data_IF_825543290507
#
_entry.id   IF_825543290507
#
_cell.length_a   1.000
_cell.length_b   1.000
_cell.length_c   1.000
_cell.angle_alpha   90.00
_cell.angle_beta   90.00
_cell.angle_gamma   90.00
#
_symmetry.space_group_name_H-M   'P 1'
#
loop_
_entity.id
_entity.type
_entity.pdbx_description
1 polymer ?
#
# COMPACT_ATOMS: atom_id res chain seq x y z
N UNK A 1 -5.58 29.96 -26.46
CA UNK A 1 -6.96 29.36 -25.23
C UNK A 1 -6.78 28.48 -24.01
N UNK A 2 -6.36 29.32 -23.26
CA UNK A 2 -6.21 28.91 -21.79
C UNK A 2 -7.02 29.03 -21.19
N UNK A 3 -7.42 27.73 -21.20
CA UNK A 3 -8.68 26.77 -20.00
C UNK A 3 -7.84 26.59 -18.69
N UNK A 4 -7.86 27.94 -18.59
CA UNK A 4 -7.75 27.81 -16.76
C UNK A 4 -8.54 26.70 -16.07
N UNK A 5 -8.37 25.97 -15.44
CA UNK A 5 -8.82 24.06 -14.96
C UNK A 5 -9.61 25.26 -13.51
N UNK A 6 -10.85 25.31 -13.52
CA UNK A 6 -11.45 25.99 -13.15
C UNK A 6 -11.45 25.39 -11.62
N UNK A 7 -11.16 26.16 -10.32
CA UNK A 7 -10.27 25.90 -9.00
C UNK A 7 -11.78 25.24 -8.47
N UNK A 8 -11.27 24.45 -7.53
CA UNK A 8 -12.66 23.56 -6.77
C UNK A 8 -13.23 24.82 -5.83
N UNK A 9 -14.42 24.52 -5.91
CA UNK A 9 -15.38 25.30 -4.57
C UNK A 9 -14.88 25.47 -3.20
N UNK A 10 -15.12 26.33 -3.00
CA UNK A 10 -13.84 26.41 -1.65
C UNK A 10 -14.60 24.83 -0.81
N UNK A 11 -15.59 25.13 -0.70
CA UNK A 11 -16.56 23.63 0.59
C UNK A 11 -15.96 22.53 -0.28
N UNK A 12 -15.35 22.24 -1.15
CA UNK A 12 -15.03 21.04 -1.55
C UNK A 12 -13.97 20.90 -1.63
N UNK A 13 -13.00 22.07 -1.84
CA UNK A 13 -11.65 22.10 -1.44
C UNK A 13 -10.99 21.90 -0.10
N UNK A 14 -11.92 22.04 0.95
CA UNK A 14 -11.86 22.11 2.10
C UNK A 14 -12.42 20.62 2.45
N UNK A 15 -13.08 19.63 2.34
CA UNK A 15 -13.42 18.46 2.05
C UNK A 15 -12.22 17.45 2.01
N UNK A 16 -11.75 18.13 0.45
CA UNK A 16 -10.31 17.33 -0.16
C UNK A 16 -8.83 17.38 0.66
N UNK A 17 -8.97 18.47 1.19
CA UNK A 17 -7.63 18.45 1.74
C UNK A 17 -8.04 17.81 3.60
N UNK A 18 -9.24 17.72 3.90
CA UNK A 18 -9.49 17.10 5.27
C UNK A 18 -9.39 15.28 4.96
N UNK A 19 -10.08 15.03 4.16
CA UNK A 19 -9.77 13.42 3.74
C UNK A 19 -8.58 13.02 3.56
N UNK A 20 -7.55 13.99 2.65
CA UNK A 20 -6.61 13.53 2.28
C UNK A 20 -5.79 13.71 3.87
N UNK A 21 -5.74 14.48 4.78
CA UNK A 21 -4.78 14.00 6.11
C UNK A 21 -4.45 12.65 6.43
N UNK A 22 -5.56 11.67 6.17
CA UNK A 22 -5.75 10.33 6.62
C UNK A 22 -4.93 9.76 5.56
N UNK A 23 -4.62 9.66 4.60
CA UNK A 23 -4.09 9.46 3.61
C UNK A 23 -2.35 10.11 3.73
N UNK A 24 -2.27 10.95 3.50
CA UNK A 24 -0.98 11.87 4.02
C UNK A 24 -0.53 11.34 5.08
N UNK A 25 -1.11 10.84 6.45
CA UNK A 25 -0.20 10.29 7.72
C UNK A 25 -0.20 9.12 7.32
N UNK A 26 -1.09 7.93 6.97
CA UNK A 26 -0.76 6.45 6.56
C UNK A 26 -0.17 6.02 5.82
N UNK A 27 0.40 7.36 4.49
CA UNK A 27 1.22 6.98 3.58
C UNK A 27 2.76 7.29 4.20
N UNK A 28 2.94 8.34 4.61
CA UNK A 28 4.44 9.41 5.51
C UNK A 28 4.31 7.89 6.60
N UNK A 29 4.01 7.19 7.18
CA UNK A 29 3.80 6.20 8.46
C UNK A 29 4.52 5.47 7.70
N UNK A 30 4.17 4.61 6.50
CA UNK A 30 4.54 3.57 6.22
C UNK A 30 6.17 3.57 5.45
N UNK A 31 6.82 5.27 4.89
CA UNK A 31 7.70 5.20 4.79
C UNK A 31 8.58 6.47 5.48
N UNK A 32 8.46 6.19 6.41
CA UNK A 32 9.19 7.14 7.44
C UNK A 32 9.75 6.02 8.18
N UNK A 33 9.15 4.83 8.85
CA UNK A 33 9.37 3.91 9.45
C UNK A 33 10.37 3.49 9.38
N UNK A 34 10.99 2.96 8.34
CA UNK A 34 11.96 2.60 7.04
C UNK A 34 13.33 3.22 7.34
N UNK A 35 13.39 4.37 7.25
CA UNK A 35 14.36 5.29 7.73
C UNK A 35 15.13 5.15 8.99
N UNK A 36 13.76 5.00 9.99
CA UNK A 36 14.22 4.78 11.72
C UNK A 36 15.07 2.96 12.08
N UNK A 37 14.59 2.37 11.29
CA UNK A 37 15.01 0.97 11.85
C UNK A 37 16.11 0.58 12.59
N UNK A 38 17.34 0.77 12.13
CA UNK A 38 18.25 1.03 12.30
C UNK A 38 18.88 1.78 14.19
N UNK A 39 18.08 2.73 14.06
CA UNK A 39 18.01 3.86 15.30
C UNK A 39 17.10 2.99 16.35
N UNK A 40 15.76 2.16 16.32
CA UNK A 40 14.95 1.09 16.75
C UNK A 40 15.99 0.28 17.52
N UNK A 41 16.77 -0.36 16.44
CA UNK A 41 17.06 -1.58 16.47
C UNK A 41 18.03 -1.37 17.45
N UNK A 42 19.09 -0.26 17.65
CA UNK A 42 20.10 -0.16 18.81
C UNK A 42 19.65 0.39 20.38
N UNK A 43 18.28 1.41 19.74
CA UNK A 43 17.66 1.49 21.15
C UNK A 43 16.50 0.89 22.08
N UNK A 44 16.32 -0.32 21.23
CA UNK A 44 15.20 -1.34 21.82
C UNK A 44 15.69 -2.17 21.70
N UNK A 45 17.02 -2.83 21.33
CA UNK A 45 17.74 -4.07 20.96
C UNK A 45 16.96 -5.17 19.99
N UNK A 46 16.75 -4.57 19.26
CA UNK A 46 15.44 -5.10 18.39
C UNK A 46 16.37 -6.44 17.09
N UNK A 47 16.24 -7.38 17.20
CA UNK A 47 16.67 -8.26 15.67
C UNK A 47 16.13 -7.88 14.45
N UNK A 48 16.48 -7.99 13.60
CA UNK A 48 15.89 -7.84 12.10
C UNK A 48 14.38 -8.72 11.95
N UNK A 49 14.55 -9.85 12.98
CA UNK A 49 12.54 -10.26 13.05
C UNK A 49 12.05 -9.52 13.49
N UNK A 50 12.37 -9.05 14.91
CA UNK A 50 11.69 -7.45 15.71
C UNK A 50 11.59 -6.61 14.57
N UNK A 51 12.55 -6.02 14.08
CA UNK A 51 12.24 -5.05 13.13
C UNK A 51 11.41 -5.07 11.94
N UNK A 52 10.80 -6.46 11.74
CA UNK A 52 10.20 -6.95 10.27
C UNK A 52 8.90 -7.05 11.37
N UNK A 53 8.40 -7.49 12.30
CA UNK A 53 7.21 -7.15 13.11
C UNK A 53 7.08 -5.68 13.51
N UNK A 54 7.83 -4.49 13.59
CA UNK A 54 7.57 -3.04 13.66
C UNK A 54 6.44 -2.76 12.42
N UNK A 55 7.44 -3.32 11.26
CA UNK A 55 6.69 -2.82 9.84
C UNK A 55 5.42 -3.50 9.87
N UNK A 56 5.45 -4.78 9.98
CA UNK A 56 4.26 -5.98 9.30
C UNK A 56 3.26 -5.96 10.47
N UNK A 57 3.38 -5.77 11.98
CA UNK A 57 2.36 -5.70 12.55
C UNK A 57 0.97 -4.22 11.93
N UNK A 58 1.67 -3.01 11.80
CA UNK A 58 0.82 -2.17 10.86
C UNK A 58 0.32 -2.44 9.64
N UNK A 59 1.30 -3.36 8.61
CA UNK A 59 0.82 -3.72 7.80
C UNK A 59 -0.05 -4.47 7.37
N UNK A 60 0.21 -5.46 7.98
CA UNK A 60 -1.13 -6.78 8.72
C UNK A 60 -2.12 -6.21 8.68
N UNK A 61 -2.26 -5.40 10.14
CA UNK A 61 -3.62 -4.58 10.54
C UNK A 61 -4.27 -3.90 9.77
N UNK A 62 -3.25 -3.28 9.06
CA UNK A 62 -4.25 -2.13 8.25
C UNK A 62 -4.91 -3.21 6.46
N UNK A 63 -3.62 -4.21 6.07
CA UNK A 63 -4.43 -5.22 5.25
C UNK A 63 -5.80 -5.69 5.47
N UNK A 64 -5.80 -6.42 6.69
CA UNK A 64 -6.74 -7.33 6.91
C UNK A 64 -7.57 -6.62 7.22
N UNK A 65 -7.99 -5.68 8.09
CA UNK A 65 -9.24 -4.53 8.80
C UNK A 65 -9.96 -3.84 7.26
N UNK A 66 -8.88 -3.28 6.47
CA UNK A 66 -9.56 -2.12 5.38
C UNK A 66 -10.81 -2.60 4.53
N UNK A 67 -10.72 -3.81 3.93
CA UNK A 67 -12.30 -3.94 3.56
C UNK A 67 -13.69 -4.13 4.48
N UNK A 68 -13.21 -4.67 5.90
CA UNK A 68 -14.39 -4.60 6.79
C UNK A 68 -14.52 -3.34 7.52
N UNK A 69 -13.36 -2.14 7.25
CA UNK A 69 -13.58 -0.93 8.26
C UNK A 69 -14.35 -0.06 6.76
N UNK A 70 -14.23 -0.63 5.77
CA UNK A 70 -15.28 -0.04 4.35
C UNK A 70 -16.91 -0.27 4.56
N UNK A 71 -17.26 -1.36 5.08
CA UNK A 71 -18.61 -2.33 5.39
C UNK A 71 -18.70 -1.16 6.52
N UNK A 72 -18.02 -1.08 7.51
CA UNK A 72 -18.02 -0.08 8.65
C UNK A 72 -18.65 1.04 8.53
N UNK A 73 -17.89 1.69 7.57
CA UNK A 73 -18.28 2.98 7.05
C UNK A 73 -19.44 2.90 6.71
N UNK A 74 -19.57 2.00 5.87
CA UNK A 74 -21.48 2.41 4.98
C UNK A 74 -22.41 2.16 6.56
N UNK A 75 -22.25 1.19 7.10
CA UNK A 75 -23.47 1.00 7.95
C UNK A 75 -23.00 1.95 9.07
N UNK A 76 -22.24 2.33 9.78
CA UNK A 76 -22.03 3.84 10.90
C UNK A 76 -21.57 4.87 10.44
N UNK A 77 -21.65 5.21 9.88
CA UNK A 77 -21.22 6.41 8.58
C UNK A 77 -19.67 6.40 8.61
N UNK A 78 -19.41 6.99 7.11
CA UNK A 78 -17.93 7.00 6.83
C UNK A 78 -17.10 8.42 7.74
N UNK A 79 -17.84 9.40 8.04
CA UNK A 79 -17.22 10.37 8.85
C UNK A 79 -16.28 10.17 10.21
N UNK A 80 -17.82 9.44 10.64
CA UNK A 80 -17.63 9.21 12.03
C UNK A 80 -16.62 7.79 12.08
N UNK A 81 -16.24 7.15 11.51
CA UNK A 81 -15.33 5.86 11.07
C UNK A 81 -13.97 6.59 10.68
N UNK A 82 -14.17 7.04 9.90
CA UNK A 82 -12.58 8.11 9.68
C UNK A 82 -12.20 9.21 10.80
N UNK A 83 -13.44 9.91 11.34
CA UNK A 83 -12.86 10.76 12.99
C UNK A 83 -12.29 9.63 13.95
N UNK A 84 -12.77 8.53 14.00
CA UNK A 84 -12.21 7.71 15.01
C UNK A 84 -11.05 6.90 14.25
N UNK A 85 -10.63 6.82 13.33
CA UNK A 85 -9.18 6.09 12.52
C UNK A 85 -8.67 7.17 13.20
N UNK A 86 -8.53 8.65 12.80
CA UNK A 86 -7.70 9.69 12.90
C UNK A 86 -7.28 9.35 14.24
N UNK A 87 -8.03 9.89 15.54
CA UNK A 87 -8.20 9.48 16.29
C UNK A 87 -7.23 8.60 17.01
N UNK A 88 -7.40 6.82 16.51
CA UNK A 88 -6.62 6.10 16.78
C UNK A 88 -5.58 5.81 16.59
N UNK A 89 -5.36 6.40 15.31
CA UNK A 89 -4.17 6.42 14.78
C UNK A 89 -3.50 7.42 15.69
N UNK A 90 -3.82 8.49 15.99
CA UNK A 90 -2.92 9.82 17.02
C UNK A 90 -2.81 9.11 18.33
N UNK A 91 -3.50 8.08 18.87
CA UNK A 91 -3.03 7.58 20.11
C UNK A 91 -1.77 6.50 20.11
N UNK A 92 -2.36 5.57 19.25
CA UNK A 92 -0.88 4.56 19.11
C UNK A 92 0.20 5.21 18.73
N UNK A 93 0.37 6.47 17.50
CA UNK A 93 1.50 7.03 17.35
C UNK A 93 2.04 7.58 18.76
N UNK A 94 1.50 8.08 19.36
CA UNK A 94 1.67 8.63 21.24
C UNK A 94 2.29 7.55 21.81
N UNK A 95 1.75 5.79 21.82
CA UNK A 95 2.44 5.21 22.29
C UNK A 95 3.61 4.65 21.77
N UNK A 96 3.67 4.77 20.12
CA UNK A 96 4.85 4.42 19.23
C UNK A 96 5.83 5.01 20.00
N UNK A 97 5.78 6.32 19.73
CA UNK A 97 6.76 7.04 20.47
C UNK A 97 6.78 7.55 21.88
N UNK A 98 6.06 6.87 22.83
CA UNK A 98 6.30 6.62 24.13
C UNK A 98 7.05 5.21 24.41
N UNK A 99 7.25 4.08 23.22
CA UNK A 99 7.79 2.85 23.66
C UNK A 99 8.88 2.62 23.96
N UNK A 100 8.72 1.99 25.26
CA UNK A 100 10.10 1.31 26.25
C UNK A 100 10.42 0.06 25.63
N UNK A 101 9.44 -0.67 25.17
CA UNK A 101 10.13 -2.25 24.66
C UNK A 101 9.65 -2.66 23.39
N UNK A 102 10.37 -3.99 22.87
CA UNK A 102 10.06 -3.89 21.71
C UNK A 102 8.33 -4.54 21.71
N UNK A 103 7.91 -4.84 22.11
CA UNK A 103 6.52 -5.95 22.51
C UNK A 103 5.82 -4.07 22.21
N UNK A 104 5.57 -3.69 23.44
CA UNK A 104 5.18 -2.19 23.23
C UNK A 104 5.20 -1.64 21.91
N UNK A 105 6.13 -1.41 21.01
CA UNK A 105 6.14 -0.83 19.93
C UNK A 105 5.43 -1.67 18.68
N UNK A 106 5.67 -2.97 18.82
CA UNK A 106 5.18 -3.48 17.90
C UNK A 106 3.28 -3.97 18.21
N UNK A 107 2.60 -3.90 18.95
CA UNK A 107 1.70 -3.82 19.80
C UNK A 107 0.78 -2.78 19.05
N UNK A 108 1.49 -1.26 19.66
CA UNK A 108 1.30 0.20 19.18
C UNK A 108 1.18 -0.16 17.79
N UNK A 109 1.91 -0.90 16.92
CA UNK A 109 1.80 -0.70 15.21
C UNK A 109 0.84 -1.43 15.32
N UNK A 110 0.42 -2.58 15.31
CA UNK A 110 -0.71 -3.18 14.93
C UNK A 110 -1.93 -2.46 15.39
N UNK A 111 -2.06 -1.77 16.84
CA UNK A 111 -3.02 -0.55 16.64
C UNK A 111 -3.45 0.39 15.83
N UNK A 112 -2.23 1.06 15.56
CA UNK A 112 -2.05 2.09 14.56
C UNK A 112 -2.25 1.42 12.44
N UNK A 113 -1.93 0.32 12.46
CA UNK A 113 -2.63 -0.07 11.25
C UNK A 113 -4.63 -0.33 11.62
N UNK A 114 -5.08 -0.26 12.53
CA UNK A 114 -6.44 -0.18 12.84
C UNK A 114 -6.86 0.79 12.38
N UNK A 115 -6.12 1.89 13.37
CA UNK A 115 -6.79 3.18 12.73
C UNK A 115 -6.53 3.70 11.35
N UNK A 116 -5.27 3.02 10.24
CA UNK A 116 -5.26 3.55 8.98
C UNK A 116 -6.10 2.50 8.34
N UNK A 117 -6.60 1.42 8.89
CA UNK A 117 -7.60 0.73 7.60
C UNK A 117 -9.07 1.60 8.26
N UNK A 118 -9.37 1.94 9.01
CA UNK A 118 -10.63 3.09 9.53
C UNK A 118 -10.84 4.25 8.58
N UNK A 119 -9.15 4.70 8.31
CA UNK A 119 -9.63 6.08 7.49
C UNK A 119 -8.94 5.83 6.17
N UNK A 120 -8.83 5.24 5.69
CA UNK A 120 -8.39 5.31 3.97
C UNK A 120 -9.73 4.77 3.42
N UNK A 121 -10.45 3.57 3.49
CA UNK A 121 -11.82 3.45 2.76
C UNK A 121 -12.64 4.70 3.11
N UNK A 122 -12.80 5.10 4.26
CA UNK A 122 -13.94 6.13 4.73
C UNK A 122 -13.16 7.26 4.22
N UNK A 123 -12.08 7.67 3.91
CA UNK A 123 -11.69 8.95 3.37
C UNK A 123 -11.87 9.18 1.67
N UNK A 124 -12.28 8.25 1.06
CA UNK A 124 -12.26 7.99 -0.35
C UNK A 124 -13.95 7.92 -0.37
N UNK A 125 -14.29 7.08 0.12
CA UNK A 125 -15.98 7.50 0.72
C UNK A 125 -16.89 8.66 1.12
N UNK A 126 -16.52 9.45 1.78
CA UNK A 126 -16.60 10.55 1.86
C UNK A 126 -16.28 11.89 0.56
N UNK A 127 -14.95 11.70 0.20
CA UNK A 127 -14.69 12.49 -0.89
C UNK A 127 -15.62 11.93 -2.27
N UNK A 128 -15.88 10.67 -2.18
CA UNK A 128 -17.60 10.26 -3.38
C UNK A 128 -18.45 10.93 -3.43
N UNK A 129 -19.16 11.05 -1.95
CA UNK A 129 -20.14 11.77 -1.59
C UNK A 129 -20.32 13.02 -1.77
N UNK A 130 -18.93 13.75 -1.60
CA UNK A 130 -19.04 15.23 -1.63
C UNK A 130 -19.26 15.76 -3.09
N UNK A 131 -18.95 14.66 -3.99
CA UNK A 131 -18.60 15.04 -5.18
C UNK A 131 -19.78 13.65 -6.41
N UNK A 132 -20.69 13.40 -5.36
CA UNK A 132 -21.74 12.35 -6.06
C UNK A 132 -22.51 12.60 -7.20
N UNK A 133 -22.73 13.94 -7.54
CA UNK A 133 -23.42 14.82 -8.49
C UNK A 133 -22.72 15.28 -10.23
N UNK A 134 -21.16 15.32 -10.07
CA UNK A 134 -19.96 15.33 -10.84
C UNK A 134 -19.21 14.49 -11.09
N UNK A 135 -19.04 13.57 -11.83
CA UNK A 135 -18.19 12.90 -12.28
C UNK A 135 -17.00 13.56 -12.70
N UNK A 136 -16.78 14.78 -13.21
CA UNK A 136 -15.57 15.15 -13.75
C UNK A 136 -14.71 15.77 -12.51
N UNK A 137 -16.23 16.47 -11.48
CA UNK A 137 -15.03 17.36 -10.24
C UNK A 137 -14.68 16.05 -9.41
N UNK A 138 -15.40 14.88 -9.50
CA UNK A 138 -14.86 13.74 -8.53
C UNK A 138 -13.32 13.03 -8.84
N UNK A 139 -13.38 13.09 -10.35
CA UNK A 139 -12.06 12.57 -10.76
C UNK A 139 -10.92 13.61 -10.32
N UNK A 140 -11.41 14.88 -10.76
CA UNK A 140 -10.28 15.78 -10.21
C UNK A 140 -9.75 15.86 -8.78
N UNK A 141 -10.90 15.50 -7.80
CA UNK A 141 -10.79 15.27 -6.36
C UNK A 141 -9.75 14.66 -5.43
N UNK A 142 -9.98 12.65 -6.34
CA UNK A 142 -9.62 11.73 -6.49
C UNK A 142 -8.15 12.05 -6.78
N UNK A 143 -7.94 12.23 -7.69
CA UNK A 143 -6.46 12.97 -8.06
C UNK A 143 -6.01 13.95 -7.41
N UNK A 144 -6.47 14.58 -6.85
CA UNK A 144 -5.56 15.55 -5.88
C UNK A 144 -5.24 14.61 -4.36
N UNK A 145 -6.06 13.93 -4.21
CA UNK A 145 -5.78 13.08 -2.75
C UNK A 145 -5.00 12.44 -2.76
N UNK A 146 -4.76 11.22 -4.27
CA UNK A 146 -4.08 10.67 -4.75
C UNK A 146 -2.61 11.32 -4.77
N UNK A 147 -2.10 12.56 -5.50
CA UNK A 147 -1.52 13.16 -4.99
C UNK A 147 -0.67 13.22 -4.13
N UNK A 148 -1.26 13.80 -2.79
CA UNK A 148 -1.16 14.68 -1.25
C UNK A 148 -0.12 13.14 -1.05
N UNK A 149 -0.94 12.21 -0.98
CA UNK A 149 -0.60 10.78 -0.70
C UNK A 149 0.78 10.21 -1.51
N UNK A 150 0.82 10.62 -2.53
CA UNK A 150 2.27 10.11 -3.61
C UNK A 150 3.22 11.58 -2.68
N UNK A 151 2.99 12.71 -3.10
CA UNK A 151 3.49 13.52 -2.07
C UNK A 151 4.30 13.01 -0.96
N UNK A 152 3.20 12.66 0.29
CA UNK A 152 4.04 12.09 1.12
C UNK A 152 4.74 11.00 1.20
N UNK A 153 5.00 9.61 -0.07
CA UNK A 153 5.19 8.81 0.05
C UNK A 153 7.16 9.35 0.15
N UNK A 154 6.83 10.25 -0.77
CA UNK A 154 8.17 10.65 -1.36
C UNK A 154 9.11 11.79 -0.04
N UNK A 155 8.22 12.19 0.30
CA UNK A 155 8.35 12.86 1.89
C UNK A 155 9.23 12.27 3.20
N UNK A 156 8.83 11.22 2.60
CA UNK A 156 9.06 10.56 3.81
C UNK A 156 10.22 10.00 4.52
N UNK A 157 10.74 9.43 3.47
CA UNK A 157 12.12 9.26 3.78
C UNK A 157 13.66 10.57 4.07
N UNK A 158 12.94 11.42 3.64
CA UNK A 158 13.69 12.96 3.96
C UNK A 158 13.47 13.31 5.13
N UNK A 159 11.98 13.84 5.79
CA UNK A 159 11.23 14.00 7.02
C UNK A 159 12.15 13.34 7.37
N UNK A 160 11.82 11.67 7.98
CA UNK A 160 12.13 11.33 8.55
C UNK A 160 13.50 10.63 9.22
N UNK A 161 14.56 11.25 8.06
CA UNK A 161 15.79 11.30 8.41
C UNK A 161 16.48 12.98 9.26
N UNK A 162 15.75 13.63 8.83
CA UNK A 162 15.37 15.45 9.50
C UNK A 162 14.92 15.26 10.71
N UNK A 163 14.15 14.57 10.82
CA UNK A 163 13.20 14.12 12.12
C UNK A 163 14.46 13.22 13.22
N UNK A 164 14.97 12.37 12.90
CA UNK A 164 15.83 11.30 12.84
C UNK A 164 16.85 12.13 13.81
N UNK A 165 17.53 13.02 13.34
CA UNK A 165 18.78 13.20 13.27
C UNK A 165 18.15 14.51 14.62
N UNK A 166 17.26 15.54 14.18
CA UNK A 166 17.27 16.56 15.19
C UNK A 166 16.62 16.21 16.52
N UNK A 167 15.37 14.91 16.70
CA UNK A 167 14.88 14.55 17.58
C UNK A 167 14.94 13.44 18.22
N UNK A 168 15.22 12.48 17.28
CA UNK A 168 15.84 10.88 17.48
C UNK A 168 14.28 10.00 17.15
N UNK A 169 14.91 9.04 16.87
CA UNK A 169 13.88 8.00 16.22
C UNK A 169 12.59 8.26 16.62
N UNK A 170 11.99 8.49 17.78
CA UNK A 170 10.38 8.56 18.23
C UNK A 170 9.85 9.77 17.87
N UNK A 171 10.41 10.49 17.22
CA UNK A 171 9.72 12.07 16.49
C UNK A 171 9.39 11.68 15.39
N UNK A 172 9.65 10.48 14.55
CA UNK A 172 9.02 10.03 13.54
C UNK A 172 7.68 9.99 14.04
N UNK A 173 7.10 9.39 14.88
CA UNK A 173 5.63 8.65 15.39
C UNK A 173 5.02 10.01 15.84
N UNK A 174 5.79 11.17 16.65
CA UNK A 174 5.37 12.09 17.60
C UNK A 174 4.78 13.20 15.79
N UNK A 175 5.48 13.32 15.08
CA UNK A 175 5.11 13.90 13.78
C UNK A 175 3.23 13.73 13.35
N UNK A 176 3.13 12.78 13.51
CA UNK A 176 1.77 12.04 13.14
C UNK A 176 0.85 12.92 13.85
N UNK A 177 0.93 13.09 15.46
CA UNK A 177 0.22 14.07 16.17
C UNK A 177 -0.74 15.27 15.65
N UNK A 178 0.53 16.42 15.81
CA UNK A 178 0.17 17.43 15.03
C UNK A 178 -0.98 17.31 13.52
N UNK A 179 -0.43 16.63 12.65
CA UNK A 179 -0.93 16.35 11.43
C UNK A 179 -2.46 15.49 11.86
N UNK A 180 -2.57 14.48 12.71
CA UNK A 180 -3.84 14.12 12.77
C UNK A 180 -4.66 15.30 13.73
N UNK A 181 -4.19 15.90 14.92
CA UNK A 181 -5.11 17.16 15.37
C UNK A 181 -5.36 17.82 14.14
N UNK A 182 -4.78 18.14 13.35
CA UNK A 182 -5.43 19.36 12.18
C UNK A 182 -6.49 18.46 11.90
N UNK A 183 -6.15 17.20 11.25
CA UNK A 183 -7.16 16.77 10.46
C UNK A 183 -8.76 16.16 11.25
N UNK A 184 -8.09 15.84 12.69
CA UNK A 184 -9.75 15.96 13.45
C UNK A 184 -10.54 17.07 13.45
N UNK A 185 -9.58 18.50 14.21
CA UNK A 185 -10.26 20.02 13.72
C UNK A 185 -10.98 20.24 12.26
N UNK A 186 -10.48 19.67 11.72
CA UNK A 186 -10.50 20.13 9.92
C UNK A 186 -11.92 19.44 9.85
N UNK A 187 -12.18 17.52 10.26
CA UNK A 187 -13.09 16.72 10.14
C UNK A 187 -14.36 17.35 10.44
N UNK A 188 -14.01 17.95 12.19
CA UNK A 188 -14.98 18.46 12.95
C UNK A 188 -15.85 19.63 12.01
N UNK A 189 -14.66 20.90 11.57
CA UNK A 189 -15.47 22.04 11.12
C UNK A 189 -15.91 21.72 9.65
N UNK A 190 -15.28 20.71 8.75
CA UNK A 190 -15.77 21.19 7.65
C UNK A 190 -16.64 19.79 6.90
N UNK A 191 -16.32 18.40 7.21
CA UNK A 191 -17.16 17.31 7.02
C UNK A 191 -18.79 17.36 7.66
N UNK A 192 -19.78 17.43 6.85
CA UNK A 192 -21.18 17.47 7.45
C UNK A 192 -20.99 16.13 8.33
N UNK A 193 -22.22 16.32 9.12
CA UNK A 193 -21.98 15.48 9.93
C UNK A 193 -22.95 14.34 9.39
N UNK A 194 -22.54 12.85 9.54
CA UNK A 194 -23.48 11.60 9.16
C UNK A 194 -24.80 12.23 8.92
N UNK A 195 -25.89 12.26 7.95
CA UNK A 195 -26.79 12.23 7.91
C UNK A 195 -27.02 10.96 9.04
N UNK A 196 -27.82 10.76 10.18
CA UNK A 196 -28.19 9.23 10.35
C UNK A 196 -29.08 8.86 9.19
N UNK A 197 -28.06 7.34 9.11
CA UNK A 197 -28.37 6.19 8.08
C UNK A 197 -30.10 6.07 8.34
N UNK A 198 -30.45 6.86 8.29
CA UNK A 198 -31.96 7.09 8.15
C UNK A 198 -32.78 6.40 6.93
N UNK A 199 -33.31 4.77 6.54
CA UNK A 199 -34.09 4.60 5.77
C UNK A 199 -33.92 4.21 4.40
N UNK A 200 -32.88 4.00 3.70
CA UNK A 200 -32.63 3.76 2.41
C UNK A 200 -31.75 2.89 1.71
N UNK A 201 -31.16 1.96 2.75
CA UNK A 201 -30.06 1.48 2.14
C UNK A 201 -30.69 -0.29 2.65
N UNK A 202 -31.13 -1.09 2.09
CA UNK A 202 -31.46 -2.43 2.08
C UNK A 202 -29.83 -3.13 1.85
N UNK A 203 -29.24 -2.68 1.98
CA UNK A 203 -27.61 -3.26 1.92
C UNK A 203 -26.76 -2.93 2.37
N UNK A 204 -26.89 -2.64 3.36
CA UNK A 204 -26.06 -2.89 4.70
C UNK A 204 -25.02 -3.87 4.01
N UNK A 205 -24.15 -3.77 3.62
CA UNK A 205 -23.57 -5.55 3.65
C UNK A 205 -23.05 -6.00 4.87
N UNK A 206 -23.27 -7.26 5.17
CA UNK A 206 -23.34 -7.57 6.86
C UNK A 206 -21.41 -7.87 6.95
N UNK A 207 -21.15 -8.02 8.18
CA UNK A 207 -19.68 -8.03 8.28
C UNK A 207 -19.57 -9.04 8.06
N UNK A 208 -18.62 -9.89 7.94
CA UNK A 208 -18.35 -11.09 7.50
C UNK A 208 -16.83 -11.44 8.74
N UNK A 209 -17.81 -11.46 9.45
CA UNK A 209 -16.67 -11.49 10.96
C UNK A 209 -16.00 -12.93 11.30
N UNK A 210 -16.56 -13.96 10.46
CA UNK A 210 -15.86 -15.39 10.54
C UNK A 210 -14.51 -15.33 9.33
N UNK A 211 -15.20 -14.45 8.19
CA UNK A 211 -13.97 -14.92 6.73
C UNK A 211 -12.99 -13.38 7.86
N UNK A 212 -13.21 -12.42 8.25
CA UNK A 212 -12.18 -11.71 8.68
C UNK A 212 -11.20 -12.16 9.54
N UNK A 213 -11.60 -13.20 10.83
CA UNK A 213 -10.72 -13.58 11.82
C UNK A 213 -9.68 -14.42 11.38
N UNK A 214 -10.54 -15.75 10.08
CA UNK A 214 -9.87 -16.30 9.68
C UNK A 214 -8.51 -15.89 8.55
N UNK A 215 -8.78 -14.91 7.99
CA UNK A 215 -7.79 -13.91 7.12
C UNK A 215 -7.04 -13.36 8.10
N UNK A 216 -7.18 -12.69 9.60
CA UNK A 216 -6.19 -12.30 10.59
C UNK A 216 -5.28 -13.37 10.93
N UNK A 217 -5.92 -14.63 11.29
CA UNK A 217 -4.89 -15.72 11.01
C UNK A 217 -4.52 -16.38 9.89
N UNK A 218 -4.40 -16.21 9.42
CA UNK A 218 -4.16 -16.76 7.72
C UNK A 218 -2.69 -15.69 7.17
N UNK A 219 -3.08 -14.35 7.21
CA UNK A 219 -1.86 -13.39 7.30
C UNK A 219 -0.90 -13.50 8.54
N UNK A 220 -1.27 -13.63 9.54
CA UNK A 220 -0.90 -13.41 10.83
C UNK A 220 0.34 -14.66 11.19
N UNK A 221 -0.39 -15.59 10.78
CA UNK A 221 0.42 -16.81 10.84
C UNK A 221 1.40 -17.16 9.79
N UNK A 222 0.68 -16.70 8.82
CA UNK A 222 1.96 -17.07 7.44
C UNK A 222 3.05 -15.97 7.66
N UNK A 223 3.05 -14.80 7.69
CA UNK A 223 3.67 -13.76 7.50
C UNK A 223 4.88 -13.80 9.14
N UNK A 224 4.28 -14.21 10.73
CA UNK A 224 5.12 -14.73 11.39
C UNK A 224 5.93 -15.98 11.25
N UNK A 225 5.51 -17.22 11.01
CA UNK A 225 6.09 -18.18 10.58
C UNK A 225 7.09 -17.63 9.26
N UNK A 226 7.30 -16.87 8.67
CA UNK A 226 8.37 -16.53 7.38
C UNK A 226 9.12 -15.74 8.23
N UNK A 227 8.71 -14.62 9.00
CA UNK A 227 9.54 -13.81 9.85
C UNK A 227 10.47 -14.37 10.73
N UNK A 228 9.90 -15.85 11.72
CA UNK A 228 10.91 -16.46 12.22
C UNK A 228 11.24 -17.61 11.53
N UNK A 229 11.36 -18.08 10.62
CA UNK A 229 11.72 -19.03 9.98
C UNK A 229 13.42 -19.53 9.89
N UNK A 230 14.13 -18.06 10.23
CA UNK A 230 15.60 -17.62 9.69
C UNK A 230 16.14 -17.96 11.68
N UNK A 231 15.59 -17.54 12.29
CA UNK A 231 15.95 -17.23 13.54
C UNK A 231 15.86 -18.62 14.46
N UNK A 232 14.39 -19.07 14.08
CA UNK A 232 13.89 -20.76 14.76
C UNK A 232 14.45 -21.61 14.00
N UNK A 233 14.70 -21.59 12.59
CA UNK A 233 14.46 -23.24 11.90
C UNK A 233 13.16 -23.36 11.54
N UNK A 234 13.12 -24.14 10.41
CA UNK A 234 12.03 -24.36 10.01
C UNK A 234 11.58 -26.07 10.75
N UNK A 235 12.16 -26.23 11.28
CA UNK A 235 11.72 -27.24 11.95
C UNK A 235 11.03 -27.15 13.45
N UNK A 236 11.34 -25.93 13.97
CA UNK A 236 10.70 -25.10 14.80
C UNK A 236 9.41 -25.55 14.92
N UNK A 237 8.60 -25.52 16.01
CA UNK A 237 7.17 -25.94 16.20
C UNK A 237 6.42 -24.99 15.94
N UNK A 238 6.96 -23.56 16.37
CA UNK A 238 6.05 -22.46 15.86
C UNK A 238 6.09 -21.91 14.48
N UNK A 239 7.28 -21.98 13.93
CA UNK A 239 7.25 -21.80 12.36
C UNK A 239 6.93 -22.94 11.79
N UNK A 240 6.89 -24.52 12.17
CA UNK A 240 6.10 -25.37 11.35
C UNK A 240 4.43 -25.55 11.26
N UNK A 241 4.38 -24.86 13.04
CA UNK A 241 2.85 -24.91 13.18
C UNK A 241 1.97 -23.20 12.57
N UNK A 242 3.27 -22.35 12.35
CA UNK A 242 2.46 -21.27 11.73
C UNK A 242 2.13 -21.15 10.48
N UNK A 243 3.21 -22.37 9.63
CA UNK A 243 2.90 -23.31 8.10
C UNK A 243 1.49 -23.31 8.11
N UNK A 244 1.53 -24.77 9.00
CA UNK A 244 0.46 -25.12 8.87
C UNK A 244 -0.79 -24.57 9.23
N UNK A 245 -0.88 -23.60 10.30
CA UNK A 245 -1.95 -23.05 10.04
C UNK A 245 -2.34 -21.93 9.16
N UNK A 246 -1.54 -21.28 8.48
CA UNK A 246 -1.10 -20.25 7.78
C UNK A 246 -2.26 -21.13 6.28
N UNK A 247 -2.20 -22.28 6.36
CA UNK A 247 -2.73 -23.13 4.80
C UNK A 247 -3.73 -23.47 5.18
N UNK A 248 -4.15 -23.92 6.78
CA UNK A 248 -5.27 -24.54 7.10
C UNK A 248 -5.88 -23.36 7.38
N UNK A 249 -6.04 -22.45 7.44
CA UNK A 249 -6.87 -20.90 7.37
C UNK A 249 -7.26 -20.39 6.31
N UNK A 250 -6.09 -20.52 5.28
CA UNK A 250 -6.32 -20.49 3.35
C UNK A 250 -7.64 -21.42 3.50
N UNK A 251 -7.68 -22.55 3.54
CA UNK A 251 -8.47 -23.55 3.43
C UNK A 251 -9.76 -23.11 3.88
N UNK A 252 -9.63 -23.10 5.14
CA UNK A 252 -11.01 -22.51 5.97
C UNK A 252 -11.48 -21.36 5.34
N UNK A 253 -10.72 -20.34 4.88
CA UNK A 253 -11.27 -19.02 4.51
C UNK A 253 -11.76 -18.50 3.14
N UNK A 254 -11.33 -19.96 2.27
CA UNK A 254 -11.61 -20.04 0.74
C UNK A 254 -13.67 -20.67 1.62
N UNK A 255 -13.04 -21.75 2.12
CA UNK A 255 -14.53 -22.67 2.54
C UNK A 255 -15.98 -21.67 2.86
N UNK A 256 -15.28 -20.50 4.08
CA UNK A 256 -16.37 -19.74 4.63
C UNK A 256 -16.85 -18.95 3.25
N UNK A 257 -15.80 -18.27 2.50
CA UNK A 257 -16.15 -17.44 1.80
C UNK A 257 -16.86 -17.67 -0.03
N UNK A 258 -16.61 -19.01 0.14
CA UNK A 258 -17.44 -20.40 -0.98
C UNK A 258 -19.16 -19.77 -0.32
N UNK A 259 -19.45 -20.06 1.01
CA UNK A 259 -20.90 -20.86 1.45
C UNK A 259 -21.09 -19.25 1.77
N UNK A 260 -20.60 -18.29 2.24
CA UNK A 260 -21.08 -17.15 2.73
C UNK A 260 -21.95 -16.46 1.77
N UNK A 261 -23.27 -16.15 1.65
CA UNK A 261 -24.67 -15.12 1.80
C UNK A 261 -23.80 -13.64 1.08
N UNK A 262 -23.17 -13.11 2.50
CA UNK A 262 -22.17 -11.52 1.84
C UNK A 262 -21.38 -11.97 2.03
N UNK A 263 -20.15 -12.78 0.92
CA UNK A 263 -18.71 -12.85 1.30
C UNK A 263 -17.99 -11.40 1.05
N UNK A 264 -17.24 -11.45 2.08
CA UNK A 264 -16.26 -10.23 2.21
C UNK A 264 -15.41 -10.02 1.06
N UNK A 265 -14.50 -11.42 0.54
CA UNK A 265 -13.93 -11.54 -0.81
C UNK A 265 -14.82 -12.69 -1.72
N UNK A 266 -15.91 -11.85 -2.59
CA UNK A 266 -16.51 -12.10 -3.86
C UNK A 266 -15.40 -12.96 -4.48
N UNK A 267 -15.49 -14.53 -4.22
CA UNK A 267 -14.56 -15.65 -4.85
C UNK A 267 -14.17 -15.49 -6.85
N UNK A 268 -15.96 -15.00 -6.89
CA UNK A 268 -16.64 -15.29 -8.70
C UNK A 268 -15.52 -13.82 -9.15
N UNK A 269 -15.07 -12.78 -8.55
CA UNK A 269 -14.31 -11.83 -9.65
C UNK A 269 -12.69 -12.55 -9.67
N UNK A 270 -12.65 -13.31 -9.13
CA UNK A 270 -11.24 -14.47 -9.76
C UNK A 270 -11.44 -14.97 -10.59
N UNK A 271 -13.03 -15.39 -11.27
CA UNK A 271 -13.49 -16.26 -12.41
C UNK A 271 -12.93 -15.10 -13.42
N UNK A 272 -12.94 -14.08 -13.63
CA UNK A 272 -11.90 -13.09 -14.31
C UNK A 272 -10.90 -12.94 -14.36
N UNK A 273 -10.20 -13.55 -15.80
CA UNK A 273 -8.68 -13.94 -16.28
C UNK A 273 -7.97 -12.16 -15.88
N UNK A 274 -8.67 -11.26 -16.34
CA UNK A 274 -8.30 -9.91 -16.35
C UNK A 274 -7.79 -9.28 -14.67
N UNK A 275 -9.37 -10.06 -13.80
CA UNK A 275 -8.85 -9.13 -12.81
C UNK A 275 -7.83 -9.96 -12.21
N UNK A 276 -7.85 -11.38 -12.31
CA UNK A 276 -7.14 -12.02 -11.35
C UNK A 276 -5.73 -11.55 -11.51
N UNK A 277 -5.60 -11.43 -13.10
CA UNK A 277 -3.92 -11.55 -13.08
C UNK A 277 -3.45 -10.31 -13.19
N UNK A 278 -4.44 -9.11 -12.84
CA UNK A 278 -4.26 -7.78 -12.31
C UNK A 278 -4.08 -7.56 -10.36
N UNK A 279 -4.50 -8.44 -10.37
CA UNK A 279 -4.41 -8.52 -8.49
C UNK A 279 -3.01 -9.33 -8.67
N UNK A 280 -2.91 -10.42 -9.11
CA UNK A 280 -1.69 -11.20 -8.88
C UNK A 280 -0.73 -10.26 -9.03
N UNK A 281 -0.40 -9.40 -10.46
CA UNK A 281 0.50 -8.71 -10.92
C UNK A 281 0.58 -7.77 -9.35
N UNK A 282 -0.80 -6.83 -8.82
CA UNK A 282 -0.21 -6.18 -7.98
C UNK A 282 0.19 -6.66 -6.65
N UNK A 283 0.05 -7.97 -6.06
CA UNK A 283 0.49 -8.84 -5.29
C UNK A 283 2.30 -9.10 -5.19
N UNK A 284 2.66 -9.36 -6.83
CA UNK A 284 4.10 -9.40 -6.83
C UNK A 284 4.71 -8.40 -7.06
N UNK A 285 4.26 -6.63 -7.59
CA UNK A 285 4.87 -5.41 -7.62
C UNK A 285 4.81 -5.01 -6.05
N UNK A 286 4.16 -5.49 -5.15
CA UNK A 286 4.63 -4.98 -3.68
C UNK A 286 4.81 -5.95 -2.79
N UNK A 287 4.83 -6.51 -2.92
CA UNK A 287 6.03 -7.80 -2.84
C UNK A 287 7.55 -7.13 -2.54
N UNK A 288 7.65 -7.41 -4.13
CA UNK A 288 9.20 -6.39 -4.40
C UNK A 288 9.45 -5.85 -3.82
N UNK A 289 8.54 -4.48 -3.80
CA UNK A 289 8.67 -3.07 -3.63
C UNK A 289 9.32 -3.00 -2.06
N UNK A 290 8.01 -3.33 -1.31
CA UNK A 290 8.53 -3.25 -0.21
C UNK A 290 9.18 -4.12 0.88
N UNK A 291 9.71 -5.06 0.58
CA UNK A 291 10.56 -6.69 0.68
C UNK A 291 12.03 -5.27 0.21
N UNK A 292 12.28 -5.27 -1.03
CA UNK A 292 13.40 -4.39 -0.99
C UNK A 292 13.84 -3.30 -0.26
N UNK A 293 12.66 -1.86 0.09
CA UNK A 293 12.89 -0.93 0.55
C UNK A 293 13.19 -1.28 1.99
N UNK A 294 12.48 -2.23 2.76
CA UNK A 294 13.16 -2.78 3.90
C UNK A 294 14.57 -3.23 3.67
N UNK A 295 15.29 -3.75 2.77
CA UNK A 295 16.72 -4.27 3.08
C UNK A 295 17.26 -3.53 2.33
N UNK A 296 17.20 -2.66 1.67
CA UNK A 296 17.54 -1.11 1.31
C UNK A 296 18.35 -0.05 2.40
N UNK A 297 16.65 0.16 3.50
CA UNK A 297 17.28 1.00 4.49
C UNK A 297 18.02 0.18 5.32
N UNK A 298 18.13 -0.93 5.58
CA UNK A 298 19.19 -2.03 6.37
C UNK A 298 20.76 -1.49 5.52
N UNK A 299 20.38 -1.30 4.25
CA UNK A 299 21.88 -1.72 3.88
C UNK A 299 22.53 -0.04 3.76
N UNK A 300 22.03 0.99 3.73
CA UNK A 300 22.17 1.82 3.54
C UNK A 300 22.70 2.02 5.03
N UNK A 301 22.10 2.16 5.95
CA UNK A 301 22.82 2.28 7.80
C UNK A 301 23.72 1.45 8.30
N UNK A 302 23.30 0.12 7.89
CA UNK A 302 24.63 -0.76 8.94
C UNK A 302 25.54 -1.17 7.78
N UNK A 303 25.32 -1.58 6.30
CA UNK A 303 26.60 -1.53 5.26
C UNK A 303 27.34 -0.37 5.14
N UNK A 304 26.55 0.23 4.67
CA UNK A 304 27.40 1.74 4.55
C UNK A 304 27.70 2.60 5.36
N UNK A 305 27.31 2.32 6.53
CA UNK A 305 27.04 3.61 7.76
C UNK A 305 26.38 4.48 7.52
N UNK A 306 25.58 4.76 6.68
CA UNK A 306 25.07 6.56 6.26
C UNK A 306 23.86 6.89 7.50
N UNK A 307 24.27 8.22 7.61
CA UNK A 307 22.97 8.64 8.36
C UNK A 307 21.64 8.70 8.08
N UNK A 308 20.55 8.45 9.10
CA UNK A 308 19.07 8.58 9.33
C UNK A 308 18.99 9.67 7.57
N UNK A 309 19.66 10.74 7.95
CA UNK A 309 19.72 12.24 7.04
C UNK A 309 20.04 11.15 5.31
N UNK A 310 21.05 11.12 5.46
CA UNK A 310 21.67 9.97 3.99
C UNK A 310 20.96 9.74 3.77
N UNK A 311 20.82 8.29 4.22
CA UNK A 311 19.92 7.65 3.68
C UNK A 311 18.72 7.91 3.33
N UNK A 312 17.93 9.04 3.86
CA UNK A 312 16.54 9.43 3.79
C UNK A 312 16.40 9.91 2.51
N UNK A 313 17.92 11.27 1.96
CA UNK A 313 18.12 11.46 1.22
C UNK A 313 18.74 10.41 -0.06
N UNK A 314 18.94 9.62 0.21
CA UNK A 314 19.87 8.60 -1.20
C UNK A 314 18.18 8.07 -1.69
N UNK A 315 17.22 8.01 -0.67
CA UNK A 315 15.72 7.16 -0.64
C UNK A 315 15.14 8.65 -2.44
N UNK A 316 15.40 9.77 -1.95
CA UNK A 316 14.79 10.86 -3.11
C UNK A 316 14.33 10.12 -4.48
N UNK A 317 15.27 9.86 -5.36
CA UNK A 317 15.29 9.10 -6.63
C UNK A 317 14.42 8.14 -6.62
N UNK A 318 14.19 7.16 -5.42
CA UNK A 318 13.31 6.02 -5.75
C UNK A 318 11.98 6.48 -5.54
N UNK A 319 11.84 7.62 -4.61
CA UNK A 319 10.72 8.06 -4.17
C UNK A 319 10.09 9.07 -5.23
N UNK A 320 10.95 9.90 -5.76
CA UNK A 320 10.72 10.89 -6.45
C UNK A 320 9.85 10.37 -8.19
N UNK A 321 10.60 9.03 -8.19
CA UNK A 321 10.65 8.85 -9.76
C UNK A 321 9.13 7.95 -9.89
N UNK A 322 8.90 7.37 -8.66
CA UNK A 322 7.08 6.82 -8.84
C UNK A 322 6.43 8.17 -8.84
N UNK A 323 6.32 9.42 -8.70
CA UNK A 323 5.43 10.20 -8.69
C UNK A 323 5.19 10.51 -10.16
N UNK A 324 6.60 11.01 -10.81
CA UNK A 324 6.63 11.21 -12.53
C UNK A 324 6.33 10.06 -13.08
N UNK A 325 6.53 8.49 -12.92
CA UNK A 325 6.32 8.05 -13.59
C UNK A 325 4.43 7.66 -13.62
N UNK A 326 3.89 7.79 -12.40
CA UNK A 326 2.61 8.14 -12.21
C UNK A 326 1.74 8.73 -13.10
N UNK A 327 2.45 9.81 -13.05
CA UNK A 327 1.39 10.96 -13.92
C UNK A 327 1.92 10.64 -15.56
N UNK A 328 2.60 10.23 -15.97
CA UNK A 328 2.77 9.52 -17.14
C UNK A 328 1.80 8.43 -17.64
N UNK A 329 2.04 7.45 -16.38
CA UNK A 329 0.84 6.72 -16.75
C UNK A 329 -0.67 6.83 -17.31
N UNK A 330 -0.82 7.89 -16.58
CA UNK A 330 -2.17 7.84 -17.19
C UNK A 330 -2.68 8.33 -18.59
N UNK A 331 -1.21 9.04 -19.19
CA UNK A 331 -1.27 8.94 -20.77
C UNK A 331 -0.99 8.08 -21.65
N UNK A 332 -0.42 6.97 -21.04
CA UNK A 332 -0.05 5.88 -21.51
C UNK A 332 -1.57 4.81 -21.13
N UNK A 333 -2.16 4.87 -20.55
CA UNK A 333 -3.12 4.10 -20.21
C UNK A 333 -3.94 4.52 -21.27
N UNK A 334 -4.97 5.86 -21.16
CA UNK A 334 -5.79 6.52 -22.06
C UNK A 334 -5.52 6.27 -24.08
N UNK A 335 -3.82 6.13 -24.16
CA UNK A 335 -3.50 5.91 -25.37
C UNK A 335 -3.03 4.27 -26.04
N UNK A 336 -2.77 3.32 -25.00
CA UNK A 336 -2.56 2.22 -25.05
C UNK A 336 -3.35 1.25 -24.20
N UNK A 337 -4.14 1.25 -23.62
CA UNK A 337 -4.81 0.92 -22.72
C UNK A 337 -3.77 0.12 -21.87
N UNK A 338 -4.60 -0.64 -20.11
CA UNK A 338 -3.65 -1.13 -19.10
C UNK A 338 -2.44 -1.60 -19.21
N UNK A 339 -3.21 -2.79 -20.42
CA UNK A 339 -1.70 -3.89 -20.88
C UNK A 339 -0.35 -3.20 -21.39
N UNK A 340 -0.32 -2.53 -21.78
CA UNK A 340 1.14 -2.15 -22.39
C UNK A 340 2.10 -1.16 -20.99
N UNK A 341 1.23 -0.45 -20.47
CA UNK A 341 1.80 0.50 -19.10
C UNK A 341 2.42 -0.57 -18.15
N UNK A 342 1.47 -1.72 -18.04
CA UNK A 342 2.15 -3.01 -17.02
C UNK A 342 2.66 -3.63 -17.28
N UNK A 343 2.82 -4.33 -18.50
CA UNK A 343 3.94 -4.77 -19.28
C UNK A 343 5.68 -4.22 -19.17
N UNK A 344 5.04 -2.98 -19.90
CA UNK A 344 6.59 -1.75 -19.58
C UNK A 344 7.13 -1.66 -18.46
N UNK A 345 5.95 -1.54 -17.36
CA UNK A 345 6.30 -1.37 -16.34
C UNK A 345 6.88 -2.14 -15.44
N UNK A 346 6.82 -3.63 -15.47
CA UNK A 346 6.77 -4.30 -14.91
C UNK A 346 8.65 -5.15 -15.45
N UNK A 347 8.98 -5.02 -16.71
CA UNK A 347 10.58 -4.85 -17.41
C UNK A 347 11.21 -3.30 -16.92
N UNK A 348 10.78 -2.32 -16.81
CA UNK A 348 11.75 -1.28 -16.32
C UNK A 348 12.00 -1.57 -14.97
N UNK A 349 10.86 -2.16 -14.04
CA UNK A 349 11.74 -2.45 -12.82
C UNK A 349 12.27 -3.88 -12.73
N UNK A 350 12.04 -4.79 -13.07
CA UNK A 350 12.95 -5.89 -13.31
C UNK A 350 14.34 -5.31 -13.82
N UNK A 351 15.11 -4.62 -14.62
CA UNK A 351 15.91 -4.01 -15.34
C UNK A 351 16.60 -3.55 -14.08
N UNK A 352 15.87 -2.68 -13.29
CA UNK A 352 16.21 -1.69 -12.07
C UNK A 352 16.34 -2.99 -10.75
N UNK A 353 15.93 -3.76 -10.59
CA UNK A 353 16.21 -4.70 -9.62
C UNK A 353 17.33 -5.56 -10.29
N UNK A 354 17.62 -5.93 -11.71
CA UNK A 354 18.54 -6.41 -12.12
C UNK A 354 19.74 -5.44 -11.99
N UNK A 355 19.97 -4.22 -12.15
CA UNK A 355 21.22 -3.51 -11.76
C UNK A 355 21.69 -3.88 -10.31
N UNK A 356 20.45 -3.48 -9.21
CA UNK A 356 20.84 -3.60 -8.02
C UNK A 356 21.76 -4.75 -7.16
N UNK A 357 20.89 -6.06 -8.30
CA UNK A 357 21.82 -7.38 -7.99
C UNK A 357 23.66 -7.23 -7.59
N UNK A 358 24.07 -6.15 -8.66
CA UNK A 358 25.37 -6.30 -8.22
C UNK A 358 26.23 -4.94 -7.15
N UNK A 359 24.82 -4.42 -6.46
CA UNK A 359 25.50 -3.44 -5.57
C UNK A 359 26.05 -4.31 -4.23
N UNK A 360 27.16 -3.76 -3.87
CA UNK A 360 28.21 -4.63 -2.61
C UNK A 360 28.37 -3.51 -2.19
N UNK A 361 29.13 -3.48 -0.81
CA UNK A 361 29.92 -2.74 0.08
C UNK A 361 30.16 -1.67 -0.30
N UNK A 362 31.17 -1.92 -1.08
CA UNK A 362 31.81 -0.76 -1.73
C UNK A 362 31.55 0.27 -3.08
N UNK A 363 30.30 -0.58 -3.59
CA UNK A 363 29.69 0.60 -4.33
C UNK A 363 29.29 1.62 -4.17
N UNK A 364 29.78 2.45 -5.14
CA UNK A 364 29.74 4.40 -4.75
C UNK A 364 27.94 5.12 -4.53
N UNK A 365 27.64 5.30 -4.06
CA UNK A 365 26.51 6.23 -3.88
C UNK A 365 25.83 6.37 -5.17
N UNK A 366 26.42 6.98 -5.97
CA UNK A 366 26.06 7.80 -7.26
C UNK A 366 25.54 6.31 -7.88
N UNK A 367 25.98 5.19 -8.19
CA UNK A 367 26.05 4.04 -8.94
C UNK A 367 24.34 3.54 -8.46
N UNK A 368 24.24 3.82 -7.23
CA UNK A 368 22.57 3.37 -6.83
C UNK A 368 21.47 4.47 -7.37
N UNK A 369 21.86 5.30 -8.39
CA UNK A 369 20.74 6.30 -9.01
C UNK A 369 19.90 5.79 -10.10
N UNK A 370 21.01 4.77 -10.52
CA UNK A 370 20.02 3.58 -11.90
C UNK A 370 19.36 2.83 -11.17
N UNK A 371 19.41 1.76 -10.18
CA UNK A 371 18.05 1.10 -10.08
C UNK A 371 17.12 2.20 -8.57
N UNK A 372 17.44 2.86 -8.41
CA UNK A 372 16.79 3.54 -7.85
C UNK A 372 15.67 4.71 -8.39
N UNK A 373 16.46 4.86 -9.96
CA UNK A 373 15.67 5.81 -10.70
C UNK A 373 14.06 4.52 -11.59
N UNK A 374 15.07 3.23 -11.90
CA UNK A 374 14.23 2.64 -12.60
C UNK A 374 13.22 1.69 -11.95
N UNK A 375 13.72 1.40 -10.51
CA UNK A 375 12.85 0.65 -9.84
C UNK A 375 11.30 1.30 -9.45
N UNK A 376 11.67 2.26 -9.30
CA UNK A 376 10.20 3.50 -9.17
C UNK A 376 9.74 3.98 -9.90
N UNK A 377 10.26 4.06 -11.47
CA UNK A 377 9.78 4.71 -13.04
C UNK A 377 8.85 3.42 -12.99
N UNK A 378 9.32 1.93 -13.07
CA UNK A 378 8.84 1.10 -14.07
C UNK A 378 7.59 0.64 -13.06
N UNK A 379 7.66 0.43 -11.69
CA UNK A 379 6.65 0.39 -10.62
C UNK A 379 5.29 1.70 -10.74
N UNK A 380 5.31 2.99 -10.65
CA UNK A 380 4.92 4.57 -10.71
C UNK A 380 3.84 4.04 -12.30
N UNK A 381 4.69 3.63 -13.41
CA UNK A 381 4.16 3.56 -14.83
C UNK A 381 2.78 2.22 -14.94
N UNK A 382 3.31 1.03 -13.86
CA UNK A 382 2.41 0.25 -14.05
C UNK A 382 1.25 0.36 -13.52
N UNK A 383 1.48 0.50 -11.87
CA UNK A 383 0.90 0.51 -10.56
C UNK A 383 -0.86 1.48 -11.07
N UNK A 384 -1.26 2.33 -11.82
CA UNK A 384 -2.38 3.16 -12.27
C UNK A 384 -2.87 2.47 -13.29
N UNK A 385 -2.11 1.25 -14.26
CA UNK A 385 -2.56 1.19 -15.39
C UNK A 385 -3.48 -0.71 -14.94
N UNK A 386 -2.60 -1.39 -13.50
CA UNK A 386 -3.25 -1.92 -12.54
C UNK A 386 -4.61 -1.99 -12.10
N UNK A 387 -4.69 -0.84 -11.31
CA UNK A 387 -6.01 -0.38 -10.95
C UNK A 387 -7.05 -0.40 -12.12
N UNK A 388 -6.43 0.18 -13.40
CA UNK A 388 -7.51 0.70 -14.13
C UNK A 388 -8.21 -0.60 -14.79
N UNK A 389 -7.00 -1.47 -14.86
CA UNK A 389 -7.60 -2.98 -15.52
C UNK A 389 -8.17 -3.86 -14.47
N UNK A 390 -8.17 -3.55 -13.09
CA UNK A 390 -8.81 -3.75 -12.15
C UNK A 390 -10.50 -3.78 -12.28
N UNK A 391 -10.61 -2.24 -12.35
CA UNK A 391 -11.65 -1.56 -12.23
C UNK A 391 -12.70 -2.10 -13.70
N UNK A 392 -12.25 -2.10 -14.88
CA UNK A 392 -12.16 -1.75 -16.28
C UNK A 392 -13.08 -4.08 -16.14
N UNK A 393 -12.74 -4.72 -15.66
CA UNK A 393 -12.65 -5.99 -15.13
C UNK A 393 -14.24 -6.22 -14.69
N UNK A 394 -14.69 -4.97 -14.10
CA UNK A 394 -15.79 -5.19 -12.97
C UNK A 394 -16.88 -4.46 -13.31
N UNK A 395 -18.36 -4.47 -12.96
CA UNK A 395 -19.62 -3.80 -13.22
C UNK A 395 -19.16 -2.61 -12.49
N UNK A 396 -19.74 -1.68 -12.62
CA UNK A 396 -19.64 -0.50 -11.98
C UNK A 396 -20.01 -0.05 -10.45
N UNK A 397 -20.95 -0.97 -10.35
CA UNK A 397 -21.53 -1.03 -8.98
C UNK A 397 -20.60 -2.39 -7.88
N UNK A 398 -19.44 -2.64 -8.43
CA UNK A 398 -18.57 -3.56 -7.93
C UNK A 398 -17.21 -3.20 -7.95
N UNK A 399 -17.10 -2.11 -8.41
CA UNK A 399 -16.10 -1.15 -8.59
C UNK A 399 -15.39 -1.08 -7.08
N UNK A 400 -15.63 -0.43 -6.41
CA UNK A 400 -15.73 -0.53 -4.73
C UNK A 400 -14.82 -1.61 -4.22
N UNK A 401 -15.70 -2.64 -3.86
CA UNK A 401 -15.35 -4.25 -3.73
C UNK A 401 -14.04 -4.31 -4.44
N UNK A 402 -13.73 -4.36 -5.27
CA UNK A 402 -12.87 -4.27 -6.53
C UNK A 402 -11.41 -3.65 -6.19
N UNK A 403 -12.03 -2.60 -5.88
CA UNK A 403 -10.61 -1.79 -5.35
C UNK A 403 -10.11 -2.29 -3.98
N UNK A 404 -11.07 -2.37 -2.77
CA UNK A 404 -10.80 -2.93 -1.80
C UNK A 404 -9.94 -3.81 -1.76
N UNK A 405 -10.47 -5.22 -2.52
CA UNK A 405 -9.52 -6.57 -2.77
C UNK A 405 -7.99 -6.28 -3.18
N UNK A 406 -8.46 -5.39 -4.15
CA UNK A 406 -6.86 -5.26 -5.15
C UNK A 406 -5.53 -4.26 -3.87
N UNK A 407 -6.31 -3.61 -3.06
CA UNK A 407 -5.75 -2.65 -2.14
C UNK A 407 -5.32 -3.32 -0.89
N UNK A 408 -6.44 -4.82 -0.73
CA UNK A 408 -5.85 -5.66 0.49
C UNK A 408 -5.05 -6.64 -0.38
N UNK A 409 -4.99 -7.03 -1.35
CA UNK A 409 -3.95 -8.43 -1.89
C UNK A 409 -2.69 -7.40 -1.77
N UNK A 410 -2.88 -6.18 -2.35
CA UNK A 410 -1.64 -5.57 -2.73
C UNK A 410 -0.38 -5.60 -1.01
N UNK A 411 -1.69 -4.85 -0.04
CA UNK A 411 -0.71 -4.71 1.04
C UNK A 411 -0.76 -6.32 2.02
N UNK A 412 -1.05 -7.30 1.95
CA UNK A 412 -0.47 -8.82 2.31
C UNK A 412 0.49 -8.95 1.52
N UNK A 413 0.62 -8.40 0.31
CA UNK A 413 1.84 -8.99 -0.70
C UNK A 413 2.83 -7.98 -0.23
N UNK A 414 2.58 -6.98 -0.02
CA UNK A 414 3.79 -5.98 1.17
C UNK A 414 4.50 -6.69 1.83
N UNK A 415 3.65 -7.02 3.23
CA UNK A 415 3.40 -7.10 4.89
C UNK A 415 4.59 -9.13 4.07
N UNK A 416 3.98 -10.25 3.22
CA UNK A 416 4.85 -11.10 2.85
C UNK A 416 6.46 -10.58 2.47
N UNK A 417 6.41 -9.18 1.40
CA UNK A 417 7.46 -9.50 0.78
C UNK A 417 8.42 -8.46 2.17
N UNK A 418 8.31 -7.85 2.99
CA UNK A 418 8.90 -7.38 4.21
C UNK A 418 9.56 -8.59 4.91
N UNK A 419 8.67 -9.37 5.18
CA UNK A 419 9.20 -10.85 6.31
C UNK A 419 9.57 -11.71 5.42
N UNK A 420 9.82 -12.12 4.03
CA UNK A 420 10.56 -12.67 3.21
C UNK A 420 12.11 -12.12 2.86
N UNK A 421 12.21 -11.00 2.26
CA UNK A 421 12.96 -10.43 2.53
C UNK A 421 14.12 -9.79 3.14
N UNK A 422 13.49 -9.81 4.68
CA UNK A 422 14.04 -9.43 5.92
C UNK A 422 14.63 -10.52 6.51
N UNK A 423 13.81 -12.39 6.36
CA UNK A 423 14.40 -13.40 6.94
C UNK A 423 15.83 -13.68 6.01
N UNK A 424 15.67 -13.65 4.75
CA UNK A 424 17.05 -13.45 3.61
C UNK A 424 18.11 -12.49 4.17
N UNK A 425 17.81 -11.03 4.43
CA UNK A 425 18.85 -10.11 4.54
C UNK A 425 19.30 -10.64 5.81
N UNK A 426 18.66 -11.67 7.01
CA UNK A 426 19.39 -12.50 8.03
C UNK A 426 20.17 -11.64 9.44
N UNK A 427 20.70 -11.46 9.61
CA UNK A 427 21.19 -11.32 11.56
C UNK A 427 21.15 -9.86 11.44
N UNK A 428 21.71 -9.09 10.32
CA UNK A 428 21.42 -7.72 9.98
C UNK A 428 23.00 -6.96 10.18
N UNK A 429 24.30 -8.31 10.15
CA UNK A 429 25.75 -8.05 9.62
C UNK A 429 25.79 -7.41 8.26
N UNK A 430 27.03 -6.65 8.25
CA UNK A 430 27.44 -6.13 6.69
C UNK A 430 27.53 -7.50 5.44
N UNK A 431 27.41 -8.41 5.64
CA UNK A 431 27.57 -9.58 4.69
C UNK A 431 26.58 -9.93 4.43
N UNK A 432 25.77 -10.63 6.11
CA UNK A 432 24.52 -10.99 5.37
C UNK A 432 23.51 -10.25 4.88
N UNK A 433 23.44 -8.92 5.05
CA UNK A 433 22.45 -8.01 4.54
C UNK A 433 22.75 -7.84 2.84
N UNK A 434 23.98 -7.84 2.18
CA UNK A 434 24.20 -7.69 0.96
C UNK A 434 23.82 -9.32 0.51
N UNK A 435 24.36 -10.43 0.60
CA UNK A 435 24.06 -11.53 0.51
C UNK A 435 22.51 -11.94 0.14
N UNK A 436 21.64 -11.57 1.08
CA UNK A 436 20.42 -11.26 0.98
C UNK A 436 19.80 -10.09 -0.29
N UNK A 437 20.56 -9.24 -0.46
CA UNK A 437 20.18 -8.25 -1.40
C UNK A 437 20.37 -8.71 -2.45
N UNK A 438 21.18 -9.60 -2.51
CA UNK A 438 21.13 -10.38 -4.03
C UNK A 438 20.09 -11.18 -4.47
N UNK A 439 19.62 -12.12 -3.46
CA UNK A 439 18.78 -13.06 -3.56
C UNK A 439 17.52 -12.61 -3.90
N UNK A 440 17.08 -11.49 -2.71
CA UNK A 440 15.92 -10.52 -2.95
C UNK A 440 15.62 -9.82 -4.58
N UNK A 441 17.01 -9.33 -4.93
CA UNK A 441 17.00 -8.54 -6.28
C UNK A 441 16.72 -9.76 -7.45
N UNK A 442 17.38 -10.86 -6.88
CA UNK A 442 16.89 -12.06 -7.99
C UNK A 442 15.82 -12.59 -7.96
N UNK A 443 15.10 -12.73 -6.97
CA UNK A 443 13.62 -13.65 -6.37
C UNK A 443 12.43 -11.77 -7.30
N UNK A 444 12.89 -10.56 -6.82
CA UNK A 444 12.23 -9.57 -7.45
C UNK A 444 12.43 -9.55 -8.88
N UNK A 445 13.56 -10.18 -9.81
CA UNK A 445 13.41 -10.04 -11.02
C UNK A 445 12.54 -11.40 -11.42
N UNK A 446 12.39 -12.49 -10.86
CA UNK A 446 11.90 -13.41 -11.48
C UNK A 446 10.05 -12.96 -11.43
N UNK A 447 9.67 -12.67 -10.14
CA UNK A 447 8.58 -12.54 -9.71
C UNK A 447 7.68 -11.29 -10.60
N UNK A 448 8.71 -10.12 -11.17
CA UNK A 448 8.29 -9.23 -12.17
C UNK A 448 8.18 -9.83 -13.85
N UNK A 449 9.21 -10.70 -14.12
CA UNK A 449 8.92 -11.46 -15.23
C UNK A 449 7.56 -11.95 -15.24
N UNK A 450 7.29 -12.54 -14.28
CA UNK A 450 6.00 -13.64 -14.04
C UNK A 450 4.79 -12.34 -13.64
N UNK A 451 4.88 -11.40 -13.10
CA UNK A 451 3.96 -9.99 -13.71
C UNK A 451 3.79 -9.89 -14.77
N UNK A 452 5.52 -9.56 -15.62
CA UNK A 452 5.14 -9.06 -17.27
C UNK A 452 4.02 -9.81 -17.71
N UNK A 453 4.03 -11.73 -17.49
CA UNK A 453 3.48 -13.04 -18.10
C UNK A 453 1.91 -12.41 -17.48
N UNK A 454 1.97 -12.32 -16.84
CA UNK A 454 0.44 -11.76 -16.11
C UNK A 454 0.11 -10.70 -16.92
N UNK A 455 0.38 -9.65 -16.97
CA UNK A 455 0.27 -8.33 -17.89
C UNK A 455 -0.09 -8.85 -19.11
N UNK A 456 -0.07 -10.17 -20.10
CA UNK A 456 -0.30 -10.52 -21.28
C UNK A 456 -1.98 -10.76 -21.32
N UNK A 457 -2.02 -11.19 -20.32
CA UNK A 457 -3.56 -11.94 -19.66
C UNK A 457 -4.18 -10.78 -19.70
N UNK A 458 -4.17 -9.41 -19.59
CA UNK A 458 -5.12 -8.53 -19.17
C UNK A 458 -5.76 -7.62 -21.05
N UNK A 459 -7.01 -7.65 -20.80
CA UNK A 459 -7.25 -8.00 -22.17
C UNK A 459 -7.20 -6.26 -22.40
N UNK A 460 -7.08 -5.78 -23.56
CA UNK A 460 -7.28 -4.32 -24.03
C UNK A 460 -8.74 -4.03 -23.95
N UNK A 461 -8.69 -3.20 -23.53
CA UNK A 461 -10.68 -2.53 -23.29
C UNK A 461 -11.10 -2.47 -24.49
N UNK A 462 -12.57 -3.56 -24.31
CA UNK A 462 -13.47 -3.66 -25.16
C UNK A 462 -14.08 -2.15 -25.60
N UNK A 463 -13.77 -1.05 -24.71
CA UNK A 463 -14.36 0.19 -25.14
C UNK A 463 -14.13 0.40 -26.50
N UNK A 464 -13.13 0.48 -27.11
CA UNK A 464 -12.57 0.83 -28.38
C UNK A 464 -13.83 0.41 -29.57
N UNK A 465 -13.94 -0.64 -29.28
CA UNK A 465 -15.12 -1.36 -30.31
C UNK A 465 -16.57 -0.72 -30.58
N UNK A 466 -17.12 -0.09 -29.43
CA UNK A 466 -18.29 0.37 -29.42
C UNK A 466 -18.16 2.23 -29.84
N UNK A 467 -17.12 2.78 -29.55
CA UNK A 467 -17.22 4.09 -30.79
C UNK A 467 -16.73 3.91 -32.31
N UNK A 468 -16.41 3.05 -32.36
CA UNK A 468 -15.77 2.56 -33.93
C UNK A 468 -16.44 1.80 -34.91
N UNK A 469 -17.91 1.62 -34.37
CA UNK A 469 -18.96 1.34 -35.16
C UNK A 469 -20.16 1.66 -36.04
N UNK A 470 -20.03 3.08 -35.49
CA UNK A 470 -20.90 3.94 -36.63
C UNK A 470 -20.55 3.97 -37.83
N UNK A 471 -20.50 2.80 -38.50
CA UNK A 471 -21.01 3.19 -40.43
C UNK A 471 -22.11 4.04 -40.31
N UNK A 472 -21.93 5.37 -41.39
CA UNK A 472 -22.97 6.08 -41.62
C UNK A 472 -24.33 5.46 -42.14
N UNK A 473 -25.14 5.14 -41.99
CA UNK A 473 -26.65 4.44 -42.51
C UNK A 473 -26.15 5.38 -43.78
N UNK A 474 -26.15 4.33 -45.16
CA UNK A 474 -26.20 5.16 -46.29
C UNK A 474 -27.85 5.18 -46.16
N UNK A 475 -28.09 6.43 -46.42
CA UNK A 475 -29.69 6.78 -47.37
C UNK A 475 -29.56 6.21 -48.58
N UNK A 476 -30.17 5.02 -49.11
CA UNK A 476 -30.71 4.93 -50.54
C UNK A 476 -31.96 5.76 -51.00
N UNK A 477 -31.33 6.22 -51.55
CA UNK A 477 -32.99 7.16 -52.24
C UNK A 477 -33.76 6.01 -53.07
#
# INVERSE_FOLDING_TARGET
MDTATPAFPRTLARIVATVSVGFVVTQLDVTIVNIALAHMAAALHLSVAGLQWVVDAYTLAFAVLMLSAGALGDRFGARRLYVAGLALFALASLACGAAVAPAMLIAARAVQGVGAAAMLPNSLALLNDACRHDPALRARAVGAWTAAGSVSIAAGPVLGGALIAAFGWRSIFLVNLPLCAAGLAAAFAWIPADRAAASSAPQAHALDVRGQLVAIAMLTALTGAVIEWRPLGLAHPVVAGGFVLAVLAAAAFVAIESLAATPMLPLALFRRRTFSAAVLFGICVNLTYYGTVFVIALYLQRVRGESALQAGLAFLPLTGGFLLANLASGRAVARYGPRAPMLAGALVAALGYGSLHFVDGSTPLPALLVPFLLIPSGMGFAVPAMTTAVLASVEPARAGIASAVLNTARQAGGAIGVAAFGAVAGSGGAVPVVDGLRIDTGVSVALLIAAALLATRVRPDAHRDAHGGRRPLQTTD
#
